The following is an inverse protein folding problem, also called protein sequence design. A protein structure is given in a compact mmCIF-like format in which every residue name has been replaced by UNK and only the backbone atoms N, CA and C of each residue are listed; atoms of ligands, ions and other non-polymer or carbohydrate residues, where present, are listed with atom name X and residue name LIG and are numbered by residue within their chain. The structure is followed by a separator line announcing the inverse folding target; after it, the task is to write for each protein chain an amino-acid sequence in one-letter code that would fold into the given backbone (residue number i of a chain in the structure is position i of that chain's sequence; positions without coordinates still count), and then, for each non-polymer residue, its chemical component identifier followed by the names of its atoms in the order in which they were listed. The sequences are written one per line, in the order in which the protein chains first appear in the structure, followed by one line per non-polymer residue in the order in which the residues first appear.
data_IF_083666979787
#
_entry.id   IF_083666979787
#
_cell.length_a   1.000
_cell.length_b   1.000
_cell.length_c   1.000
_cell.angle_alpha   90.00
_cell.angle_beta   90.00
_cell.angle_gamma   90.00
#
_symmetry.space_group_name_H-M   'P 1'
#
loop_
_entity.id
_entity.type
_entity.pdbx_description
1 polymer ?
#
# COMPACT_ATOMS: atom_id res chain seq x y z
N UNK A 1 18.67 -7.97 13.28
CA UNK A 1 18.04 -6.60 13.92
C UNK A 1 16.76 -7.31 14.49
N UNK A 2 16.38 -5.93 15.52
CA UNK A 2 15.49 -6.72 16.46
C UNK A 2 14.49 -5.55 17.00
N UNK A 3 13.42 -5.74 17.04
CA UNK A 3 12.20 -4.76 17.20
C UNK A 3 11.54 -4.42 18.43
N UNK A 4 12.36 -3.69 18.93
CA UNK A 4 11.78 -2.99 20.68
C UNK A 4 10.25 -2.45 20.22
N UNK A 5 9.46 -3.34 21.27
CA UNK A 5 7.90 -3.36 21.68
C UNK A 5 7.65 -2.92 23.06
N UNK A 6 8.58 -2.69 23.94
CA UNK A 6 8.35 -1.90 25.02
C UNK A 6 7.80 -0.60 24.89
N UNK A 7 7.31 -0.11 26.08
CA UNK A 7 6.96 1.16 26.64
C UNK A 7 6.10 2.25 25.11
N UNK A 8 6.89 3.48 24.94
CA UNK A 8 6.46 3.74 23.60
C UNK A 8 5.95 3.04 22.38
N UNK A 9 6.61 2.00 22.08
CA UNK A 9 6.68 1.19 21.46
C UNK A 9 5.30 -0.26 21.24
N UNK A 10 4.71 0.08 22.57
CA UNK A 10 3.66 -1.16 22.27
C UNK A 10 2.68 -0.94 20.98
N UNK A 11 2.69 -0.31 20.48
CA UNK A 11 1.90 -0.10 19.26
C UNK A 11 2.18 -1.26 18.27
N UNK A 12 3.70 -1.32 18.26
CA UNK A 12 4.49 -2.27 17.10
C UNK A 12 4.25 -3.33 17.55
N UNK A 13 4.06 -4.00 18.56
CA UNK A 13 3.36 -5.30 19.27
C UNK A 13 2.34 -6.14 18.55
N UNK A 14 1.19 -4.87 18.66
CA UNK A 14 -0.04 -5.14 18.13
C UNK A 14 -0.13 -4.42 16.38
N UNK A 15 0.89 -4.24 16.16
CA UNK A 15 0.75 -4.29 14.14
C UNK A 15 1.52 -5.46 14.02
N UNK A 16 2.47 -6.18 14.69
CA UNK A 16 3.01 -7.17 14.31
C UNK A 16 1.86 -8.21 14.52
N UNK A 17 1.20 -8.23 15.51
CA UNK A 17 -0.12 -9.25 15.78
C UNK A 17 -0.83 -9.32 14.83
N UNK A 18 -1.32 -8.01 14.24
CA UNK A 18 -2.13 -8.21 13.00
C UNK A 18 -1.83 -8.87 11.89
N UNK A 19 -0.49 -8.50 11.84
CA UNK A 19 -0.12 -9.37 10.80
C UNK A 19 0.24 -10.56 10.41
N UNK A 20 0.30 -11.01 12.07
CA UNK A 20 0.19 -12.59 11.87
C UNK A 20 -0.58 -13.42 12.10
N UNK A 21 -1.71 -12.42 12.95
CA UNK A 21 -3.21 -13.08 12.91
C UNK A 21 -3.74 -12.91 11.17
N UNK A 22 -3.33 -12.10 10.16
CA UNK A 22 -3.57 -12.17 8.81
C UNK A 22 -2.61 -13.46 7.89
N UNK A 23 -1.77 -13.47 8.48
CA UNK A 23 -0.91 -14.37 7.51
C UNK A 23 -1.13 -15.70 8.12
N UNK A 24 -1.82 -15.87 8.77
CA UNK A 24 -1.61 -16.86 9.69
C UNK A 24 -0.52 -17.70 10.42
N UNK A 25 0.32 -16.85 10.83
CA UNK A 25 1.72 -17.55 10.89
C UNK A 25 2.35 -16.62 12.28
N UNK A 26 3.51 -17.52 12.81
CA UNK A 26 4.14 -16.80 13.85
C UNK A 26 4.69 -15.34 13.37
N UNK A 27 4.84 -14.11 14.24
CA UNK A 27 5.20 -12.78 14.25
C UNK A 27 6.34 -12.75 13.37
N UNK A 28 7.36 -14.13 13.33
CA UNK A 28 9.08 -13.46 12.66
C UNK A 28 8.21 -13.35 11.19
N UNK A 29 7.51 -14.80 10.70
CA UNK A 29 7.45 -14.75 9.33
C UNK A 29 6.07 -13.81 9.29
N UNK A 30 5.22 -13.73 9.98
CA UNK A 30 4.36 -12.35 9.18
C UNK A 30 5.16 -11.12 9.14
N UNK A 31 6.09 -10.58 9.51
CA UNK A 31 6.98 -9.64 9.63
C UNK A 31 7.92 -9.54 8.37
N UNK A 32 8.57 -10.73 7.96
CA UNK A 32 9.10 -11.19 6.56
C UNK A 32 7.86 -10.98 5.35
N UNK A 33 6.85 -11.85 5.50
CA UNK A 33 5.75 -11.72 4.28
C UNK A 33 5.49 -10.19 4.21
N UNK A 34 5.08 -9.23 4.97
CA UNK A 34 4.77 -8.06 5.34
C UNK A 34 5.38 -7.40 4.37
N UNK A 35 6.46 -7.37 4.57
CA UNK A 35 8.02 -6.63 4.03
C UNK A 35 8.29 -6.81 2.67
N UNK A 36 8.04 -8.56 2.25
CA UNK A 36 8.05 -8.81 1.02
C UNK A 36 6.81 -8.69 -0.04
N UNK A 37 5.23 -8.34 0.80
CA UNK A 37 4.27 -8.40 -0.30
C UNK A 37 3.75 -7.13 -0.18
N UNK A 38 4.18 -5.76 0.47
CA UNK A 38 4.17 -4.66 0.75
C UNK A 38 4.46 -4.14 -0.90
N UNK A 39 5.79 -4.28 -1.40
CA UNK A 39 6.30 -3.62 -2.42
C UNK A 39 5.51 -4.31 -4.10
N UNK A 40 5.51 -5.06 -3.53
CA UNK A 40 4.61 -6.14 -4.80
C UNK A 40 3.27 -6.02 -4.80
N UNK A 41 2.22 -5.35 -3.38
CA UNK A 41 1.64 -4.78 -4.15
C UNK A 41 1.37 -3.53 -4.53
N UNK A 42 2.09 -2.61 -3.87
CA UNK A 42 2.03 -0.96 -4.57
C UNK A 42 2.54 -1.01 -5.75
N UNK A 43 3.25 -1.96 -6.26
CA UNK A 43 3.87 -2.65 -7.92
C UNK A 43 2.51 -2.91 -8.68
N UNK A 44 1.67 -3.49 -8.55
CA UNK A 44 0.41 -4.68 -8.91
C UNK A 44 -0.45 -3.10 -8.91
N UNK A 45 -0.92 -2.20 -7.62
CA UNK A 45 -1.92 -1.05 -7.56
C UNK A 45 -1.42 -0.27 -9.01
N UNK A 46 0.08 0.24 -9.24
CA UNK A 46 0.79 1.32 -10.10
C UNK A 46 0.16 0.67 -11.66
N UNK A 47 0.50 -0.78 -11.99
CA UNK A 47 -0.18 -1.32 -12.96
C UNK A 47 -1.64 -1.24 -13.17
N UNK A 48 -2.63 -1.69 -12.44
CA UNK A 48 -3.87 -1.15 -12.02
C UNK A 48 -4.25 0.72 -12.70
N UNK A 49 -3.60 1.36 -11.99
CA UNK A 49 -4.01 3.08 -12.06
C UNK A 49 -3.56 3.22 -13.54
N UNK A 50 -2.61 2.55 -14.25
CA UNK A 50 -2.12 2.44 -15.52
C UNK A 50 -2.87 2.26 -16.81
N UNK A 51 -3.78 1.09 -16.49
CA UNK A 51 -4.43 0.61 -17.23
C UNK A 51 -4.99 1.75 -18.17
N UNK A 52 -5.58 1.51 -19.61
CA UNK A 52 -6.31 2.79 -20.68
C UNK A 52 -7.60 2.12 -20.66
N UNK A 53 -8.10 1.33 -20.07
CA UNK A 53 -9.49 1.25 -20.33
C UNK A 53 -10.31 2.01 -18.60
N UNK A 54 -9.43 2.48 -17.76
CA UNK A 54 -9.59 3.25 -16.77
C UNK A 54 -9.92 4.66 -17.03
N UNK A 55 -11.44 5.24 -16.63
CA UNK A 55 -11.67 6.68 -16.73
C UNK A 55 -10.61 7.68 -15.50
N UNK A 56 -10.85 8.94 -15.72
CA UNK A 56 -9.94 9.18 -14.78
C UNK A 56 -10.67 9.13 -13.39
N UNK A 57 -12.16 9.11 -13.35
CA UNK A 57 -13.00 8.90 -11.85
C UNK A 57 -11.97 8.02 -11.40
N UNK A 58 -12.45 6.86 -12.15
CA UNK A 58 -12.14 5.36 -11.61
C UNK A 58 -10.85 5.62 -11.20
N UNK A 59 -10.11 6.21 -12.02
CA UNK A 59 -8.68 5.94 -11.37
C UNK A 59 -8.30 6.65 -10.17
N UNK A 60 -9.03 7.94 -10.17
CA UNK A 60 -9.15 8.82 -8.63
C UNK A 60 -9.46 7.82 -7.57
N UNK A 61 -10.59 7.15 -7.32
CA UNK A 61 -11.31 6.80 -6.67
C UNK A 61 -10.32 5.34 -5.94
N UNK A 62 -9.90 5.18 -7.41
CA UNK A 62 -8.85 3.56 -6.97
C UNK A 62 -7.47 4.10 -6.12
N UNK A 63 -7.20 5.22 -6.23
CA UNK A 63 -5.86 5.76 -5.93
C UNK A 63 -6.09 6.24 -4.27
N UNK A 64 -7.47 6.82 -4.43
CA UNK A 64 -7.96 7.52 -3.04
C UNK A 64 -7.78 5.92 -1.99
N UNK A 65 -8.84 5.18 -2.28
CA UNK A 65 -8.92 3.80 -1.88
C UNK A 65 -7.27 2.99 -1.38
N UNK A 66 -6.44 3.00 -2.24
CA UNK A 66 -5.81 2.28 -2.67
C UNK A 66 -4.57 2.71 -1.52
N UNK A 67 -4.45 4.39 -1.29
CA UNK A 67 -3.68 5.11 -0.38
C UNK A 67 -3.86 4.70 1.02
N UNK A 68 -2.81 4.60 1.64
CA UNK A 68 -2.51 4.26 3.30
C UNK A 68 -2.01 5.52 4.13
N UNK A 69 -1.69 5.01 5.39
CA UNK A 69 -1.11 6.56 5.51
C UNK A 69 0.49 6.58 5.03
N UNK A 70 1.03 5.23 4.78
CA UNK A 70 2.63 4.81 4.62
C UNK A 70 2.97 5.33 2.94
N UNK A 71 2.07 5.04 2.03
CA UNK A 71 1.73 4.96 0.66
C UNK A 71 1.14 5.89 -0.05
N UNK A 72 1.05 6.54 -1.28
CA UNK A 72 0.30 7.64 -1.67
C UNK A 72 0.21 6.98 -2.76
N UNK A 73 -0.97 7.23 -3.85
CA UNK A 73 -1.52 7.26 -5.58
C UNK A 73 -1.45 8.51 -5.66
N UNK A 74 -1.24 8.97 -7.00
CA UNK A 74 -1.53 10.32 -7.32
C UNK A 74 -1.65 9.94 -8.64
N UNK A 75 -2.64 10.30 -9.00
CA UNK A 75 -3.08 10.11 -10.84
C UNK A 75 -2.92 11.67 -11.09
N UNK A 76 -2.32 11.77 -12.15
CA UNK A 76 -1.82 12.87 -13.45
C UNK A 76 -2.88 12.89 -14.11
N UNK A 77 -3.14 14.03 -14.37
CA UNK A 77 -4.83 14.41 -15.61
C UNK A 77 -3.72 14.87 -16.81
N UNK A 78 -3.59 14.18 -17.44
CA UNK A 78 -3.21 14.87 -19.11
C UNK A 78 -4.28 15.67 -19.69
N UNK A 79 -3.54 17.17 -19.50
CA UNK A 79 -4.64 17.94 -20.27
C UNK A 79 -4.11 18.10 -21.75
N UNK A 80 -4.52 17.68 -22.70
CA UNK A 80 -4.45 18.03 -24.33
C UNK A 80 -4.98 19.60 -24.45
N UNK A 81 -4.30 20.05 -24.55
CA UNK A 81 -4.86 21.66 -25.39
C UNK A 81 -4.20 21.36 -27.06
N UNK A 82 -5.85 21.53 -27.71
CA UNK A 82 -5.34 22.07 -28.86
C UNK A 82 -5.30 23.19 -28.99
N UNK A 83 -4.71 23.54 -30.10
CA UNK A 83 -4.41 24.75 -30.48
C UNK A 83 -4.77 24.83 -32.07
N UNK A 84 -6.00 25.52 -31.96
CA UNK A 84 -6.09 26.17 -33.34
C UNK A 84 -5.51 27.37 -34.10
#
# INVERSE_FOLDING_TARGET
MRIRTDGDYAYRNSAIERAADFYDCNKTKAVVSACEDVPLLVAAARQVLERDDLTHEQRQEIAETLSTRVTSFKVKKAVTVDRD
#
